data_IF_107873514229
#
_entry.id   IF_107873514229
#
_cell.length_a   1.000
_cell.length_b   1.000
_cell.length_c   1.000
_cell.angle_alpha   90.00
_cell.angle_beta   90.00
_cell.angle_gamma   90.00
#
_symmetry.space_group_name_H-M   'P 1'
#
loop_
_entity.id
_entity.type
_entity.pdbx_description
1 polymer ?
#
# COMPACT_ATOMS: atom_id res chain seq x y z
N UNK A 1 25.12 2.64 -0.07
CA UNK A 1 23.66 3.26 0.46
C UNK A 1 22.75 2.65 -0.45
N UNK A 2 21.69 1.95 -0.04
CA UNK A 2 20.70 1.19 -0.45
C UNK A 2 19.84 2.39 -1.52
N UNK A 3 20.36 3.43 -1.83
CA UNK A 3 19.17 4.22 -2.74
C UNK A 3 17.93 4.01 -2.80
N UNK A 4 17.03 3.84 -1.57
CA UNK A 4 15.98 3.91 -1.02
C UNK A 4 15.11 4.53 -2.07
N UNK A 5 15.50 6.19 -2.08
CA UNK A 5 15.13 7.40 -2.30
C UNK A 5 14.65 7.02 -3.88
N UNK A 6 15.19 6.41 -4.74
CA UNK A 6 15.63 6.34 -6.19
C UNK A 6 14.44 5.00 -6.44
N UNK A 7 14.21 3.99 -5.32
CA UNK A 7 12.95 3.10 -5.31
C UNK A 7 11.61 3.67 -5.12
N UNK A 8 11.70 4.06 -3.92
CA UNK A 8 10.31 4.69 -3.44
C UNK A 8 10.02 6.14 -3.36
N UNK A 9 10.79 6.85 -3.72
CA UNK A 9 10.62 8.09 -3.46
C UNK A 9 11.14 8.78 -2.27
N UNK A 10 10.27 10.17 -1.84
CA UNK A 10 10.80 11.02 -1.53
C UNK A 10 11.31 10.60 0.42
N UNK A 11 12.42 10.62 1.21
CA UNK A 11 12.00 9.84 2.97
C UNK A 11 10.99 10.36 3.21
N UNK A 12 10.04 10.01 3.66
CA UNK A 12 9.07 9.97 4.99
C UNK A 12 9.38 11.01 6.19
N UNK A 13 8.41 11.97 6.33
CA UNK A 13 8.91 13.00 7.03
C UNK A 13 8.10 12.30 8.65
N UNK A 14 8.23 13.05 10.14
CA UNK A 14 7.15 13.14 11.05
C UNK A 14 6.22 14.08 10.67
N UNK A 15 5.88 14.72 10.05
CA UNK A 15 4.67 15.30 9.73
C UNK A 15 3.71 14.78 8.59
N UNK A 16 4.00 13.58 8.04
CA UNK A 16 3.37 12.73 7.16
C UNK A 16 2.41 11.96 7.99
N UNK A 17 2.82 11.56 8.81
CA UNK A 17 2.32 10.79 10.03
C UNK A 17 1.55 11.18 11.32
N UNK A 18 1.71 12.86 11.47
CA UNK A 18 0.53 12.74 11.84
C UNK A 18 -1.14 13.48 11.70
N UNK A 19 -1.55 12.41 11.67
CA UNK A 19 -2.93 12.51 11.10
C UNK A 19 -3.56 11.22 12.00
N UNK A 20 -4.95 11.82 12.55
CA UNK A 20 -5.39 10.39 12.68
C UNK A 20 -5.70 9.58 12.88
N UNK A 21 -5.77 9.42 10.97
CA UNK A 21 -6.15 7.95 10.25
C UNK A 21 -4.61 7.28 10.33
N UNK A 22 -3.75 7.63 10.70
CA UNK A 22 -2.27 6.87 11.24
C UNK A 22 -1.99 6.76 11.91
N UNK A 23 -3.15 6.73 13.36
CA UNK A 23 -2.88 6.90 15.22
C UNK A 23 -3.03 5.71 15.09
N UNK A 24 -2.68 4.04 15.48
CA UNK A 24 -0.97 4.44 15.92
C UNK A 24 -0.67 3.75 14.67
N UNK A 25 1.09 4.73 14.72
CA UNK A 25 1.70 4.62 13.85
C UNK A 25 1.94 3.52 13.02
N UNK A 26 2.27 3.57 12.14
CA UNK A 26 2.74 1.76 11.18
C UNK A 26 3.81 1.87 10.27
N UNK A 27 4.55 2.62 10.86
CA UNK A 27 6.21 2.28 10.48
C UNK A 27 6.70 0.79 10.63
N UNK A 28 7.30 0.83 9.71
CA UNK A 28 7.42 -0.72 9.57
C UNK A 28 9.03 -1.08 10.59
N UNK A 29 8.96 -2.66 10.57
CA UNK A 29 10.49 -2.85 11.52
C UNK A 29 11.23 -3.85 10.79
N UNK A 30 10.41 -4.19 9.65
CA UNK A 30 11.16 -5.06 9.00
C UNK A 30 10.11 -5.43 7.19
N UNK A 31 11.10 -5.66 6.47
CA UNK A 31 10.26 -5.43 4.80
C UNK A 31 10.56 -7.18 4.63
N UNK A 32 9.38 -7.33 4.31
CA UNK A 32 9.33 -8.89 3.55
C UNK A 32 8.87 -8.58 2.18
N UNK A 33 7.91 -7.24 2.22
CA UNK A 33 7.31 -6.99 1.08
C UNK A 33 8.57 -5.41 0.84
N UNK A 34 7.72 -5.02 -0.03
CA UNK A 34 8.32 -3.00 -0.69
C UNK A 34 7.71 -2.36 0.69
N UNK A 35 7.95 -1.33 0.75
CA UNK A 35 7.76 -0.12 1.70
C UNK A 35 6.36 0.54 1.14
N UNK A 36 5.13 0.42 2.30
CA UNK A 36 4.43 1.17 0.93
C UNK A 36 3.90 2.67 1.55
N UNK A 37 4.89 3.41 2.34
CA UNK A 37 4.42 4.97 2.47
C UNK A 37 4.11 5.81 1.08
N UNK A 38 4.85 4.87 0.28
CA UNK A 38 4.45 5.98 -1.40
C UNK A 38 3.73 5.30 -2.32
N UNK A 39 2.87 4.35 -1.90
CA UNK A 39 2.00 3.26 -2.72
C UNK A 39 0.59 4.09 -3.53
N UNK A 40 0.38 5.35 -3.17
CA UNK A 40 -0.61 6.29 -4.25
C UNK A 40 -0.20 6.39 -5.47
N UNK A 41 -1.15 6.21 -6.31
CA UNK A 41 -0.63 6.85 -7.70
C UNK A 41 0.39 5.21 -8.37
N UNK A 42 0.86 4.47 -7.92
CA UNK A 42 1.50 3.78 -8.03
C UNK A 42 0.80 2.90 -8.88
N UNK A 43 0.46 2.44 -8.93
CA UNK A 43 -0.91 1.20 -9.06
C UNK A 43 -1.91 1.03 -9.10
N UNK A 44 -2.90 0.67 -10.22
CA UNK A 44 -4.35 1.11 -10.35
C UNK A 44 -5.03 0.31 -9.01
N UNK A 45 -6.18 0.28 -9.48
CA UNK A 45 -7.74 0.01 -8.09
C UNK A 45 -7.53 -1.72 -8.55
N UNK A 46 -7.46 -1.69 -9.98
CA UNK A 46 -7.62 -3.05 -10.57
C UNK A 46 -5.92 -3.98 -10.09
N UNK A 47 -4.90 -3.97 -10.42
CA UNK A 47 -4.06 -3.84 -9.93
C UNK A 47 -3.83 -4.39 -8.47
N UNK A 48 -4.64 -4.02 -7.25
CA UNK A 48 -4.65 -4.24 -6.17
C UNK A 48 -5.40 -5.33 -5.86
N UNK A 49 -6.79 -5.45 -6.57
CA UNK A 49 -7.95 -6.45 -6.50
C UNK A 49 -7.39 -7.62 -7.25
N UNK A 50 -6.70 -7.81 -8.26
CA UNK A 50 -5.80 -8.77 -8.47
C UNK A 50 -4.98 -8.96 -7.38
N UNK A 51 -4.16 -8.30 -6.83
CA UNK A 51 -3.03 -8.77 -6.24
C UNK A 51 -3.41 -9.16 -4.71
N UNK A 52 -4.33 -8.52 -4.31
CA UNK A 52 -4.82 -8.76 -2.70
C UNK A 52 -5.67 -10.17 -2.97
N UNK A 53 -6.28 -10.93 -4.28
CA UNK A 53 -6.78 -11.94 -4.37
C UNK A 53 -5.99 -13.18 -4.89
N UNK A 54 -4.93 -12.96 -5.53
CA UNK A 54 -4.28 -13.40 -6.02
C UNK A 54 -2.59 -12.65 -6.32
N UNK A 55 -1.82 -12.47 -5.34
CA UNK A 55 -0.48 -12.18 -5.61
C UNK A 55 -0.01 -12.68 -6.50
N UNK A 56 0.58 -14.23 -6.35
CA UNK A 56 1.40 -15.00 -7.31
C UNK A 56 0.82 -14.78 -8.89
N UNK A 57 -0.32 -14.46 -9.30
CA UNK A 57 -1.19 -13.95 -10.82
C UNK A 57 -0.53 -12.75 -11.50
N UNK A 58 -0.12 -11.63 -10.77
CA UNK A 58 0.39 -10.29 -11.18
C UNK A 58 2.51 -10.64 -10.75
N UNK A 59 2.46 -11.18 -9.59
CA UNK A 59 3.91 -11.14 -9.32
C UNK A 59 4.32 -12.65 -8.73
N UNK A 60 4.88 -13.27 -9.90
CA UNK A 60 4.72 -14.58 -9.31
C UNK A 60 5.72 -15.47 -8.50
N UNK A 61 6.90 -14.63 -8.09
CA UNK A 61 7.76 -14.96 -6.95
C UNK A 61 6.97 -14.02 -5.83
N UNK A 62 6.46 -13.31 -5.82
CA UNK A 62 5.15 -12.95 -4.23
C UNK A 62 4.97 -13.97 -3.62
N UNK A 63 5.73 -13.96 -2.40
CA UNK A 63 6.15 -14.30 -1.00
C UNK A 63 4.21 -13.92 0.02
N UNK A 64 3.40 -12.98 -0.73
CA UNK A 64 2.87 -12.00 0.26
C UNK A 64 1.45 -12.99 0.26
N UNK A 65 0.81 -13.40 1.44
CA UNK A 65 -0.34 -14.24 1.37
C UNK A 65 -1.59 -13.80 0.61
N UNK A 66 -2.56 -14.88 0.37
CA UNK A 66 -3.46 -13.94 -0.45
C UNK A 66 -4.76 -14.06 0.05
N UNK A 67 -5.49 -12.89 0.34
CA UNK A 67 -6.36 -11.79 1.35
C UNK A 67 -7.89 -12.29 0.70
N UNK A 68 -8.38 -13.74 0.39
CA UNK A 68 -10.02 -13.61 -0.43
C UNK A 68 -10.73 -13.05 0.25
N UNK A 69 -10.48 -13.53 1.56
CA UNK A 69 -11.94 -12.59 2.61
C UNK A 69 -12.12 -10.85 2.52
N UNK A 70 -11.20 -10.44 1.62
CA UNK A 70 -11.80 -9.39 1.14
C UNK A 70 -12.74 -8.96 0.04
N UNK A 71 -13.20 -10.24 -0.73
CA UNK A 71 -13.77 -9.70 -1.79
C UNK A 71 -15.33 -11.35 -1.53
N UNK A 72 -16.65 -10.84 -2.13
CA UNK A 72 -17.81 -11.74 -1.95
C UNK A 72 -17.77 -12.10 -3.60
N UNK A 73 -16.65 -13.27 -3.53
CA UNK A 73 -16.84 -13.80 -4.98
C UNK A 73 -15.61 -13.41 -5.67
N UNK A 74 -15.88 -12.44 -6.33
CA UNK A 74 -14.60 -11.80 -7.14
C UNK A 74 -14.85 -10.52 -7.38
N UNK A 75 -15.59 -9.84 -6.42
CA UNK A 75 -16.02 -8.35 -6.19
C UNK A 75 -15.72 -8.19 -5.05
N UNK A 76 -14.64 -6.98 -4.94
CA UNK A 76 -14.47 -6.31 -3.16
C UNK A 76 -15.90 -6.47 -2.45
N UNK A 77 -15.60 -6.86 -1.02
CA UNK A 77 -16.64 -6.22 -0.11
C UNK A 77 -16.16 -4.98 0.39
N UNK A 78 -16.82 -4.77 1.62
CA UNK A 78 -16.37 -3.14 2.34
C UNK A 78 -15.10 -3.11 2.45
N UNK A 79 -15.06 -4.15 3.30
CA UNK A 79 -13.71 -4.13 3.79
C UNK A 79 -11.96 -3.79 2.62
N UNK A 80 -12.36 -4.79 1.11
CA UNK A 80 -11.94 -4.91 0.76
C UNK A 80 -11.55 -3.56 -0.25
N UNK A 81 -13.06 -2.92 -0.74
CA UNK A 81 -12.89 -1.54 -0.72
C UNK A 81 -11.97 -1.12 -0.04
N UNK A 82 -12.09 -0.45 1.44
CA UNK A 82 -12.26 -0.07 2.51
C UNK A 82 -9.82 0.04 2.21
N UNK A 83 -9.70 -1.47 1.96
CA UNK A 83 -8.06 -1.24 2.09
C UNK A 83 -7.55 -0.67 0.54
N UNK A 84 -7.96 -0.68 -0.38
CA UNK A 84 -7.61 -0.65 -1.51
C UNK A 84 -7.90 1.15 -1.38
N UNK A 85 -9.05 1.56 -0.57
CA UNK A 85 -8.86 3.35 -1.14
C UNK A 85 -7.84 3.76 0.40
N UNK A 86 -7.61 2.83 1.63
CA UNK A 86 -6.68 3.40 1.79
C UNK A 86 -4.92 3.72 1.37
N UNK A 87 -4.22 2.08 0.82
CA UNK A 87 -3.48 2.18 -0.16
C UNK A 87 -3.22 3.34 -1.73
N UNK A 88 -4.36 3.43 -2.07
CA UNK A 88 -4.37 4.79 -2.46
C UNK A 88 -4.34 5.93 -1.55
N UNK A 89 -4.49 6.02 -0.90
CA UNK A 89 -4.28 7.48 0.03
C UNK A 89 -2.62 7.46 0.67
N UNK A 90 -2.23 6.38 1.06
CA UNK A 90 -0.96 6.34 1.19
C UNK A 90 0.53 6.76 0.81
N UNK A 91 0.58 8.04 1.14
CA UNK A 91 1.42 9.00 0.16
C UNK A 91 0.87 9.84 -0.03
N UNK A 92 -0.50 10.29 -0.62
CA UNK A 92 -1.12 11.31 -1.14
C UNK A 92 -1.11 12.52 -0.85
N UNK A 93 -0.33 12.63 0.46
CA UNK A 93 -0.38 14.24 0.70
C UNK A 93 0.66 14.41 0.60
N UNK A 94 1.79 14.55 -0.23
CA UNK A 94 3.19 14.72 0.16
C UNK A 94 3.25 15.71 -0.85
N UNK A 95 2.90 15.35 -2.58
CA UNK A 95 2.60 16.32 -3.02
C UNK A 95 2.23 17.76 -3.15
N UNK A 96 1.08 17.82 -2.09
CA UNK A 96 0.49 18.99 -2.11
C UNK A 96 1.37 19.74 -0.81
N UNK A 97 2.81 19.57 -0.29
CA UNK A 97 3.38 20.10 0.72
C UNK A 97 4.52 21.02 -0.48
N UNK A 98 4.96 20.37 -1.52
CA UNK A 98 5.95 21.16 -2.41
C UNK A 98 5.39 22.01 -2.77
#
# INVERSE_FOLDING_TARGET
MANESVRFGPVSTAAEQRHELMMPQLMGTRRVGPDLSRESGLRSNDWHVAHFYNPRSVSPTSVMPSYRWFFDGRKPNKKGLAIITYMQWLGSNVEQQQ
#
